data_IF_359940820832
#
_entry.id   IF_359940820832
#
_cell.length_a   1.000
_cell.length_b   1.000
_cell.length_c   1.000
_cell.angle_alpha   90.00
_cell.angle_beta   90.00
_cell.angle_gamma   90.00
#
_symmetry.space_group_name_H-M   'P 1'
#
loop_
_entity.id
_entity.type
_entity.pdbx_description
1 polymer ?
#
# COMPACT_ATOMS: atom_id res chain seq x y z
N UNK A 1 -12.37 33.66 -2.50
CA UNK A 1 -11.06 32.95 -2.84
C UNK A 1 -10.17 32.11 -1.83
N UNK A 2 -10.51 31.59 -0.72
CA UNK A 2 -10.00 30.26 -0.08
C UNK A 2 -10.71 29.14 -0.69
N UNK A 3 -12.24 29.22 -1.17
CA UNK A 3 -13.04 28.33 -1.21
C UNK A 3 -12.56 27.41 -2.66
N UNK A 4 -11.69 28.77 -3.80
CA UNK A 4 -11.02 28.03 -4.51
C UNK A 4 -9.58 27.61 -4.59
N UNK A 5 -8.98 28.11 -3.65
CA UNK A 5 -7.83 27.18 -3.56
C UNK A 5 -7.73 25.82 -2.97
N UNK A 6 -8.80 25.85 -1.96
CA UNK A 6 -9.32 24.83 -1.07
C UNK A 6 -9.60 23.41 -2.56
N UNK A 7 -10.42 23.98 -3.31
CA UNK A 7 -10.72 23.59 -4.97
C UNK A 7 -9.81 22.71 -5.30
N UNK A 8 -8.93 23.59 -5.47
CA UNK A 8 -7.78 23.21 -6.53
C UNK A 8 -6.74 22.40 -5.95
N UNK A 9 -6.23 22.28 -4.43
CA UNK A 9 -5.82 21.43 -3.60
C UNK A 9 -6.22 20.01 -3.56
N UNK A 10 -7.60 19.87 -3.43
CA UNK A 10 -8.17 18.76 -3.36
C UNK A 10 -8.19 18.10 -5.11
N UNK A 11 -8.45 18.86 -5.93
CA UNK A 11 -8.38 18.19 -7.12
C UNK A 11 -6.60 17.12 -7.40
N UNK A 12 -6.02 18.17 -6.99
CA UNK A 12 -4.29 18.04 -6.78
C UNK A 12 -4.62 16.82 -6.18
N UNK A 13 -5.06 16.57 -4.36
CA UNK A 13 -4.72 15.37 -3.79
C UNK A 13 -5.11 14.50 -4.60
N UNK A 14 -6.63 14.17 -4.89
CA UNK A 14 -7.19 13.30 -5.84
C UNK A 14 -6.12 12.70 -7.19
N UNK A 15 -5.82 13.76 -8.27
CA UNK A 15 -5.05 13.75 -8.86
C UNK A 15 -3.50 12.59 -8.91
N UNK A 16 -3.16 13.18 -7.34
CA UNK A 16 -1.81 12.30 -7.18
C UNK A 16 -2.28 10.91 -7.00
N UNK A 17 -3.64 10.54 -6.01
CA UNK A 17 -3.95 9.10 -5.92
C UNK A 17 -4.28 8.45 -6.70
N UNK A 18 -4.59 9.22 -8.26
CA UNK A 18 -5.35 8.60 -9.40
C UNK A 18 -3.81 8.38 -9.80
N UNK A 19 -3.08 8.92 -9.72
CA UNK A 19 -1.46 8.85 -10.30
C UNK A 19 -1.02 7.33 -9.59
N UNK A 20 -0.83 7.34 -8.13
CA UNK A 20 -0.67 5.91 -7.60
C UNK A 20 -0.96 4.76 -7.77
N UNK A 21 -2.33 4.57 -8.06
CA UNK A 21 -3.40 3.88 -8.59
C UNK A 21 -2.96 3.48 -10.05
N UNK A 22 -2.47 4.17 -10.67
CA UNK A 22 -2.31 4.40 -12.37
C UNK A 22 -0.89 3.46 -12.03
N UNK A 23 0.47 4.39 -11.19
CA UNK A 23 1.27 3.39 -11.36
C UNK A 23 1.37 2.03 -10.76
N UNK A 24 0.23 1.23 -9.85
CA UNK A 24 0.55 0.54 -9.41
C UNK A 24 0.40 -1.08 -10.31
N UNK A 25 -1.08 -0.27 -11.23
CA UNK A 25 -1.64 -0.98 -13.05
C UNK A 25 -0.52 -0.81 -13.60
N UNK A 26 0.86 0.25 -14.15
CA UNK A 26 1.65 -0.18 -14.37
C UNK A 26 2.63 -0.90 -14.45
N UNK A 27 2.75 -1.08 -13.31
CA UNK A 27 4.05 -1.95 -12.66
C UNK A 27 3.59 -3.03 -12.78
N UNK A 28 1.89 -3.15 -12.21
CA UNK A 28 1.35 -5.04 -12.60
C UNK A 28 1.83 -5.08 -14.20
N UNK A 29 1.39 -4.35 -15.20
CA UNK A 29 1.24 -4.70 -16.63
C UNK A 29 2.32 -4.89 -16.86
N UNK A 30 3.70 -4.08 -16.65
CA UNK A 30 5.30 -4.23 -16.98
C UNK A 30 5.81 -5.20 -16.70
N UNK A 31 5.42 -5.72 -15.50
CA UNK A 31 6.69 -6.65 -14.33
C UNK A 31 5.21 -8.43 -14.95
N UNK A 32 4.85 -8.12 -15.30
CA UNK A 32 3.57 -9.49 -16.23
C UNK A 32 3.83 -9.87 -17.40
N UNK A 33 3.43 -8.81 -18.16
CA UNK A 33 3.78 -8.66 -19.76
C UNK A 33 5.21 -8.48 -20.28
N UNK A 34 5.58 -7.91 -19.38
CA UNK A 34 7.47 -8.09 -20.40
C UNK A 34 8.22 -8.85 -19.31
N UNK A 35 7.92 -9.07 -18.33
CA UNK A 35 9.39 -9.74 -17.41
C UNK A 35 8.85 -11.44 -17.10
N UNK A 36 8.02 -11.04 -16.39
CA UNK A 36 7.42 -12.37 -15.70
C UNK A 36 7.23 -13.45 -17.42
N UNK A 37 6.59 -12.76 -18.37
CA UNK A 37 6.21 -13.59 -19.94
C UNK A 37 7.47 -14.22 -20.12
N UNK A 38 8.75 -13.75 -20.35
CA UNK A 38 9.91 -13.78 -20.84
C UNK A 38 10.93 -14.59 -19.87
N UNK A 39 10.79 -14.38 -19.02
CA UNK A 39 11.82 -15.10 -17.89
C UNK A 39 11.04 -15.84 -17.21
N UNK A 40 9.89 -16.35 -16.76
CA UNK A 40 9.33 -17.23 -16.08
C UNK A 40 9.63 -17.16 -14.56
N UNK A 41 10.48 -15.83 -13.93
CA UNK A 41 10.69 -15.69 -12.81
C UNK A 41 9.23 -16.46 -11.68
N UNK A 42 9.00 -16.64 -10.89
CA UNK A 42 7.85 -16.90 -9.87
C UNK A 42 8.20 -15.21 -9.25
N UNK A 43 9.24 -14.70 -8.76
CA UNK A 43 9.56 -13.58 -8.05
C UNK A 43 8.63 -12.38 -9.17
N UNK A 44 9.05 -12.23 -10.30
CA UNK A 44 8.22 -11.17 -10.87
C UNK A 44 7.06 -11.29 -11.19
N UNK A 45 6.36 -12.35 -11.02
CA UNK A 45 5.03 -13.06 -11.07
C UNK A 45 4.46 -12.25 -9.80
N UNK A 46 5.11 -12.71 -8.58
CA UNK A 46 4.36 -12.53 -7.18
C UNK A 46 4.37 -11.19 -6.75
N UNK A 47 5.59 -10.45 -7.51
CA UNK A 47 5.27 -9.08 -7.48
C UNK A 47 4.43 -8.10 -8.35
N UNK A 48 4.48 -8.66 -9.90
CA UNK A 48 3.50 -8.09 -10.16
C UNK A 48 1.81 -8.22 -9.92
N UNK A 49 1.52 -9.48 -9.20
CA UNK A 49 0.41 -9.66 -8.35
C UNK A 49 -0.08 -8.76 -7.16
N UNK A 50 0.89 -8.44 -6.57
CA UNK A 50 1.04 -7.83 -5.62
C UNK A 50 0.66 -6.41 -5.70
N UNK A 51 1.55 -5.94 -6.41
CA UNK A 51 0.98 -4.55 -7.46
C UNK A 51 -0.60 -4.56 -7.60
N UNK A 52 -0.73 -6.08 -8.53
CA UNK A 52 -2.37 -5.81 -8.44
C UNK A 52 -3.61 -5.44 -7.58
N UNK A 53 -2.84 -6.24 -6.81
CA UNK A 53 -3.75 -6.35 -4.98
C UNK A 53 -3.86 -4.87 -4.60
N UNK A 54 -2.37 -4.25 -4.46
CA UNK A 54 -2.30 -2.82 -3.90
C UNK A 54 -3.29 -1.93 -4.86
N UNK A 55 -3.22 -2.55 -6.38
CA UNK A 55 -3.98 -1.25 -7.38
C UNK A 55 -5.30 -1.77 -6.74
N UNK A 56 -5.81 -2.62 -6.80
CA UNK A 56 -7.25 -2.93 -6.53
C UNK A 56 -8.03 -2.47 -5.08
N UNK A 57 -7.43 -2.70 -3.94
CA UNK A 57 -7.50 -2.36 -2.69
C UNK A 57 -7.12 -0.89 -2.74
N UNK A 58 -6.56 -0.38 -3.31
CA UNK A 58 -6.28 0.95 -3.49
C UNK A 58 -7.74 1.89 -3.98
N UNK A 59 -8.64 1.64 -4.59
CA UNK A 59 -9.36 1.26 -5.61
C UNK A 59 -10.86 1.34 -4.63
N UNK A 60 -10.28 0.46 -3.76
CA UNK A 60 -11.94 0.54 -2.88
C UNK A 60 -11.26 1.45 -1.55
N UNK A 61 -10.23 1.55 -0.93
CA UNK A 61 -9.91 3.06 -0.40
C UNK A 61 -10.12 4.23 -0.86
N UNK A 62 -10.21 4.46 -2.02
CA UNK A 62 -10.14 5.84 -3.02
C UNK A 62 -11.79 5.95 -2.83
N UNK A 63 -12.47 5.14 -3.30
CA UNK A 63 -13.58 5.12 -3.17
C UNK A 63 -14.28 5.81 -1.44
N UNK A 64 -13.90 5.16 -0.67
CA UNK A 64 -14.00 4.89 0.74
C UNK A 64 -13.74 6.50 1.33
N UNK A 65 -12.67 7.09 0.78
CA UNK A 65 -11.96 8.54 0.90
C UNK A 65 -12.48 9.02 0.54
N UNK A 66 -12.99 9.40 -0.88
CA UNK A 66 -13.40 10.36 -1.66
C UNK A 66 -14.92 10.22 -1.78
N UNK A 67 -15.92 9.70 -1.44
CA UNK A 67 -17.15 9.82 -1.55
C UNK A 67 -17.66 8.99 -0.70
N UNK A 68 -17.31 8.36 0.14
CA UNK A 68 -17.93 7.88 1.54
C UNK A 68 -17.08 8.13 2.96
N UNK A 69 -16.61 8.90 3.15
CA UNK A 69 -16.06 9.83 4.21
C UNK A 69 -16.73 11.47 4.09
N UNK A 70 -17.59 11.40 4.97
CA UNK A 70 -18.12 12.62 5.04
C UNK A 70 -16.83 13.85 5.75
N UNK A 71 -16.05 13.53 6.36
CA UNK A 71 -15.01 14.66 7.06
C UNK A 71 -13.76 14.55 6.11
N UNK A 72 -13.66 13.62 4.93
CA UNK A 72 -12.37 14.08 3.78
C UNK A 72 -12.46 15.17 2.46
N UNK A 73 -14.07 15.05 2.48
CA UNK A 73 -13.87 16.03 1.38
C UNK A 73 -14.13 17.90 1.40
N UNK A 74 -15.00 17.84 3.05
CA UNK A 74 -15.30 19.10 3.24
C UNK A 74 -15.21 19.15 4.94
N UNK A 75 -14.33 20.07 5.29
CA UNK A 75 -14.93 19.99 6.90
C UNK A 75 -16.39 20.38 7.06
N UNK A 76 -17.03 19.94 7.88
CA UNK A 76 -18.49 19.83 8.21
C UNK A 76 -19.66 20.11 7.03
N UNK A 77 -19.58 18.60 5.98
CA UNK A 77 -20.60 18.48 5.24
C UNK A 77 -22.05 18.79 5.96
N UNK A 78 -22.57 18.24 7.34
CA UNK A 78 -23.32 18.00 7.86
C UNK A 78 -24.13 19.43 7.90
N UNK A 79 -23.70 20.79 7.78
CA UNK A 79 -23.89 22.14 8.03
C UNK A 79 -24.24 22.30 6.17
N UNK A 80 -23.79 22.02 4.94
CA UNK A 80 -24.20 21.84 3.78
C UNK A 80 -24.93 21.43 3.20
N UNK A 81 -25.66 20.39 3.65
CA UNK A 81 -26.30 19.62 3.18
C UNK A 81 -26.66 18.63 2.28
N UNK A 82 -25.22 17.75 2.40
CA UNK A 82 -24.55 17.19 1.03
C UNK A 82 -24.58 15.88 1.32
N UNK A 83 -25.02 14.90 0.97
CA UNK A 83 -25.68 13.74 1.48
C UNK A 83 -24.00 12.30 1.08
N UNK A 84 -24.08 11.84 2.06
CA UNK A 84 -22.88 11.02 1.64
C UNK A 84 -23.38 9.97 0.47
N UNK A 85 -22.09 10.00 -0.62
CA UNK A 85 -22.99 8.73 -1.67
C UNK A 85 -23.13 7.59 -1.16
N UNK A 86 -22.14 6.68 0.10
CA UNK A 86 -22.49 5.65 0.15
C UNK A 86 -22.19 5.97 1.98
N UNK A 87 -23.35 5.90 2.78
CA UNK A 87 -23.64 5.98 4.41
C UNK A 87 -23.33 5.04 5.02
N UNK A 88 -23.11 3.85 4.71
CA UNK A 88 -22.11 2.41 5.06
C UNK A 88 -21.18 1.97 4.39
N UNK A 89 -20.15 2.62 4.16
CA UNK A 89 -18.70 2.37 4.25
C UNK A 89 -18.05 1.17 4.17
N UNK A 90 -18.54 0.62 5.51
CA UNK A 90 -17.66 -0.39 6.07
C UNK A 90 -17.56 -1.68 5.29
N UNK A 91 -18.58 -2.60 4.58
CA UNK A 91 -18.19 -3.73 4.10
C UNK A 91 -17.45 -3.63 2.45
N UNK A 92 -17.63 -1.85 1.94
CA UNK A 92 -16.79 -1.67 1.11
C UNK A 92 -15.12 -1.48 1.42
N UNK A 93 -14.86 -0.95 2.43
CA UNK A 93 -13.33 -1.05 2.76
C UNK A 93 -12.55 -2.28 3.58
N UNK A 94 -13.78 -3.32 3.94
CA UNK A 94 -13.10 -4.36 4.26
C UNK A 94 -12.97 -5.17 3.34
N UNK A 95 -13.28 -5.29 1.98
CA UNK A 95 -12.94 -5.80 0.75
C UNK A 95 -11.41 -5.27 0.09
N UNK A 96 -11.27 -3.29 0.51
CA UNK A 96 -9.88 -2.77 0.23
C UNK A 96 -9.01 -3.08 1.14
N UNK A 97 -9.46 -3.72 2.81
CA UNK A 97 -8.35 -4.06 3.32
C UNK A 97 -7.51 -5.53 3.17
N UNK A 98 -9.05 -6.59 2.92
CA UNK A 98 -8.71 -7.83 2.73
C UNK A 98 -7.19 -8.10 1.22
N UNK A 99 -7.74 -6.95 0.47
CA UNK A 99 -6.76 -7.10 -0.46
C UNK A 99 -5.51 -6.52 -0.43
N UNK A 100 -5.83 -5.76 0.19
CA UNK A 100 -4.10 -5.12 0.98
C UNK A 100 -3.25 -5.94 1.41
N UNK A 101 -3.79 -6.76 2.70
CA UNK A 101 -3.59 -7.57 3.34
C UNK A 101 -3.28 -9.16 2.65
N UNK A 102 -3.95 -9.41 1.70
CA UNK A 102 -3.28 -10.47 0.51
C UNK A 102 -2.19 -10.44 -0.52
N UNK A 103 -2.10 -8.92 -0.50
CA UNK A 103 -0.89 -8.41 -1.35
C UNK A 103 0.52 -8.41 -0.46
N UNK A 104 0.31 -8.31 1.09
CA UNK A 104 1.21 -8.36 1.90
C UNK A 104 1.77 -9.87 1.81
N UNK A 105 0.95 -11.19 2.20
CA UNK A 105 0.75 -12.12 1.84
C UNK A 105 1.55 -12.46 1.17
N UNK A 106 1.26 -11.82 -0.65
CA UNK A 106 1.77 -12.84 -1.67
C UNK A 106 3.46 -12.41 -1.47
N UNK A 107 4.23 -11.10 -1.02
CA UNK A 107 4.98 -10.55 -1.12
C UNK A 107 5.88 -11.22 -0.03
N UNK A 108 5.91 -11.48 1.76
CA UNK A 108 5.84 -12.27 2.65
C UNK A 108 6.02 -13.53 2.27
N UNK A 109 4.76 -13.83 1.33
CA UNK A 109 5.32 -15.91 0.79
C UNK A 109 6.67 -16.09 0.09
N UNK A 110 6.78 -15.05 -0.80
CA UNK A 110 7.84 -14.71 -2.00
C UNK A 110 9.30 -14.62 -0.95
N UNK A 111 9.24 -13.68 -0.20
CA UNK A 111 10.84 -14.09 0.54
C UNK A 111 10.89 -14.75 1.17
N UNK A 112 9.86 -15.59 2.03
CA UNK A 112 10.39 -16.84 2.70
C UNK A 112 10.51 -17.60 1.84
N UNK A 113 10.09 -17.99 0.49
CA UNK A 113 10.40 -18.86 0.02
C UNK A 113 11.90 -18.67 -0.76
N UNK A 114 12.40 -17.42 -0.73
CA UNK A 114 13.65 -17.06 -1.76
C UNK A 114 15.22 -17.25 -0.77
N UNK A 115 14.27 -16.93 0.60
CA UNK A 115 15.43 -16.79 2.21
C UNK A 115 15.02 -18.29 1.89
N UNK A 116 14.61 -19.66 2.56
CA UNK A 116 14.72 -20.99 3.28
C UNK A 116 14.62 -22.15 1.68
N UNK A 117 13.61 -21.25 0.60
CA UNK A 117 13.49 -22.43 -0.53
C UNK A 117 12.85 -23.64 -0.59
N UNK A 118 12.06 -23.60 0.84
CA UNK A 118 11.23 -24.48 1.22
C UNK A 118 10.24 -23.98 1.39
N UNK A 119 9.03 -24.74 1.02
CA UNK A 119 7.34 -25.04 0.83
C UNK A 119 6.71 -23.98 2.12
N UNK A 120 7.16 -25.33 3.01
CA UNK A 120 6.83 -24.70 4.59
C UNK A 120 6.88 -22.66 4.89
N UNK A 121 7.94 -22.64 4.98
CA UNK A 121 8.24 -21.21 4.89
C UNK A 121 7.90 -20.23 4.46
N UNK A 122 7.15 -20.19 3.10
CA UNK A 122 6.18 -19.60 2.14
C UNK A 122 5.15 -19.94 2.95
N UNK A 123 4.55 -21.02 2.82
CA UNK A 123 3.21 -20.98 3.97
C UNK A 123 3.29 -20.01 5.30
N UNK A 124 4.57 -20.49 6.20
CA UNK A 124 4.62 -19.66 7.73
C UNK A 124 4.53 -18.07 7.49
N UNK A 125 5.05 -17.92 6.14
CA UNK A 125 5.13 -15.75 5.82
C UNK A 125 4.01 -15.62 5.81
N UNK A 126 3.22 -16.37 4.71
CA UNK A 126 1.64 -16.02 4.26
C UNK A 126 0.39 -16.45 5.18
N UNK A 127 0.96 -17.33 5.83
CA UNK A 127 -0.74 -17.57 6.59
C UNK A 127 -0.85 -16.46 7.75
N UNK A 128 -0.18 -15.89 8.61
CA UNK A 128 -0.56 -14.62 9.32
C UNK A 128 -0.80 -13.47 8.57
N UNK A 129 -0.43 -13.35 7.35
CA UNK A 129 -1.15 -11.94 6.84
C UNK A 129 -2.09 -12.19 5.95
N UNK A 130 -2.63 -13.53 5.88
CA UNK A 130 -4.03 -14.10 5.19
C UNK A 130 -4.97 -13.69 6.59
N UNK A 131 -4.79 -14.37 7.69
CA UNK A 131 -5.32 -14.62 8.82
C UNK A 131 -6.11 -12.90 8.92
N UNK A 132 -4.97 -12.16 8.93
CA UNK A 132 -5.24 -10.77 9.56
C UNK A 132 -6.38 -10.45 8.26
N UNK A 133 -6.49 -10.35 6.92
CA UNK A 133 -7.35 -10.16 6.10
C UNK A 133 -8.11 -10.03 5.82
N UNK A 134 -8.38 -12.03 6.17
CA UNK A 134 -9.91 -12.77 6.62
C UNK A 134 -10.42 -12.15 7.70
N UNK A 135 -9.54 -11.80 8.97
CA UNK A 135 -10.79 -11.45 10.03
C UNK A 135 -10.67 -9.80 10.05
N UNK A 136 -10.41 -9.37 9.27
CA UNK A 136 -10.32 -7.57 9.06
C UNK A 136 -11.54 -7.63 7.93
N UNK A 137 -11.86 -8.45 7.55
CA UNK A 137 -12.58 -8.75 6.00
C UNK A 137 -14.27 -9.18 6.46
N UNK A 138 -13.81 -10.89 7.69
CA UNK A 138 -15.67 -11.09 8.13
C UNK A 138 -15.63 -11.04 9.46
N UNK A 139 -14.95 -10.74 10.01
CA UNK A 139 -15.34 -10.56 11.72
C UNK A 139 -15.90 -8.96 11.86
N UNK A 140 -16.91 -8.89 12.46
CA UNK A 140 -17.32 -7.86 13.25
C UNK A 140 -16.22 -7.58 13.93
N UNK A 141 -15.52 -6.65 14.11
CA UNK A 141 -14.82 -5.98 15.07
C UNK A 141 -15.49 -4.70 15.35
N UNK A 142 -15.22 -3.80 16.76
CA UNK A 142 -15.32 -2.87 17.25
C UNK A 142 -14.16 -1.87 17.06
N UNK A 143 -14.85 -0.56 16.59
CA UNK A 143 -13.44 -0.06 16.17
C UNK A 143 -11.91 0.25 16.97
N UNK A 144 -11.94 -0.28 17.98
CA UNK A 144 -10.86 -0.05 18.52
C UNK A 144 -9.69 -1.28 18.81
N UNK A 145 -10.43 -2.25 18.35
CA UNK A 145 -9.97 -3.59 18.25
C UNK A 145 -9.56 -3.79 16.41
N UNK A 146 -10.01 -3.25 15.70
CA UNK A 146 -10.02 -3.30 14.13
C UNK A 146 -8.63 -2.41 14.09
N UNK A 147 -8.75 -0.83 14.53
CA UNK A 147 -7.83 -0.31 14.89
C UNK A 147 -6.33 -0.73 15.05
N UNK A 148 -6.65 -1.48 16.16
CA UNK A 148 -5.39 -2.04 16.83
C UNK A 148 -5.01 -3.26 15.93
N UNK A 149 -5.61 -3.94 15.34
CA UNK A 149 -5.11 -5.27 14.78
C UNK A 149 -4.95 -4.92 13.45
N UNK A 150 -5.35 -3.94 13.27
CA UNK A 150 -5.14 -3.35 11.31
C UNK A 150 -3.61 -2.29 11.48
N UNK A 151 -3.86 -1.44 12.85
CA UNK A 151 -2.64 -0.91 13.06
C UNK A 151 -1.48 -1.13 13.53
N UNK A 152 -1.24 -2.55 14.52
CA UNK A 152 -0.18 -3.13 15.18
C UNK A 152 0.62 -4.17 14.22
N UNK A 153 -0.54 -5.00 13.43
CA UNK A 153 -0.12 -5.55 12.39
C UNK A 153 0.49 -4.82 11.57
N UNK A 154 -0.07 -3.99 10.74
CA UNK A 154 0.00 -3.06 10.05
C UNK A 154 1.52 -2.55 10.21
N UNK A 155 1.86 -2.14 11.17
CA UNK A 155 3.66 -1.94 11.69
C UNK A 155 4.43 -3.09 12.12
N UNK A 156 3.85 -3.69 12.37
CA UNK A 156 4.92 -5.21 12.15
C UNK A 156 5.37 -5.26 10.46
N UNK A 157 4.15 -5.21 9.76
CA UNK A 157 4.54 -6.07 8.62
C UNK A 157 5.38 -4.60 7.71
N UNK A 158 5.02 -3.72 7.94
CA UNK A 158 5.88 -2.45 7.44
C UNK A 158 7.16 -2.28 7.81
N UNK A 159 7.53 -3.00 8.74
CA UNK A 159 9.14 -2.81 9.16
C UNK A 159 9.88 -4.55 8.35
N UNK A 160 8.99 -5.52 8.98
CA UNK A 160 9.34 -6.74 8.16
C UNK A 160 9.67 -6.86 6.92
N UNK A 161 8.63 -6.16 6.01
CA UNK A 161 9.04 -6.49 4.34
C UNK A 161 10.23 -6.03 4.06
N UNK A 162 10.69 -4.70 4.35
CA UNK A 162 11.59 -4.10 4.10
C UNK A 162 12.91 -4.91 4.46
N UNK A 163 12.70 -5.09 6.02
CA UNK A 163 13.88 -6.07 7.11
C UNK A 163 14.36 -7.50 6.02
N UNK A 164 13.43 -7.98 5.06
CA UNK A 164 13.38 -9.11 4.88
C UNK A 164 14.59 -9.06 3.45
N UNK A 165 13.84 -7.86 2.66
CA UNK A 165 14.40 -7.60 1.39
C UNK A 165 15.92 -7.15 1.50
N UNK A 166 16.31 -6.52 2.78
CA UNK A 166 17.73 -6.11 3.30
C UNK A 166 18.58 -7.07 3.79
N UNK A 167 17.81 -7.97 4.27
CA UNK A 167 18.27 -9.33 4.71
C UNK A 167 18.78 -10.09 3.85
N UNK A 168 18.22 -9.93 2.39
CA UNK A 168 18.26 -10.50 1.43
C UNK A 168 19.41 -9.79 0.54
N UNK A 169 19.49 -8.72 0.27
CA UNK A 169 20.32 -7.92 0.13
C UNK A 169 21.97 -8.43 0.76
N UNK A 170 22.05 -8.03 2.68
CA UNK A 170 23.04 -9.02 3.18
C UNK A 170 23.27 -10.09 2.26
N UNK A 171 22.68 -11.10 2.18
CA UNK A 171 23.19 -12.48 1.79
C UNK A 171 23.78 -12.65 0.51
N UNK A 172 23.05 -11.55 -0.47
CA UNK A 172 23.10 -11.89 -1.83
C UNK A 172 24.53 -10.95 -2.24
N UNK A 173 25.23 -11.41 -3.63
CA UNK A 173 26.57 -10.51 -4.08
C UNK A 173 25.70 -10.08 -5.11
N UNK A 174 26.61 -9.09 -5.65
CA UNK A 174 26.69 -8.15 -6.83
C UNK A 174 25.91 -7.57 -7.24
N UNK A 175 24.93 -7.89 -8.63
CA UNK A 175 23.80 -6.84 -8.71
C UNK A 175 22.28 -6.99 -7.78
N UNK A 176 22.53 -8.48 -7.48
CA UNK A 176 21.35 -8.89 -7.05
C UNK A 176 21.54 -8.28 -5.61
N UNK A 177 22.32 -7.78 -5.09
CA UNK A 177 22.96 -6.96 -3.61
C UNK A 177 22.03 -6.05 -3.43
N UNK A 178 22.38 -4.87 -4.99
CA UNK A 178 21.92 -3.50 -5.05
C UNK A 178 20.44 -3.51 -5.33
N UNK A 179 19.88 -4.67 -5.94
CA UNK A 179 18.69 -4.68 -6.64
C UNK A 179 17.84 -5.32 -5.25
N UNK A 180 17.81 -5.88 -4.08
CA UNK A 180 17.71 -6.20 -3.03
C UNK A 180 17.28 -5.24 -2.34
N UNK A 181 18.78 -4.60 -1.94
CA UNK A 181 18.47 -3.00 -1.46
C UNK A 181 17.91 -1.71 -1.79
N UNK A 182 17.65 -1.43 -3.05
CA UNK A 182 16.75 -0.59 -3.70
C UNK A 182 14.79 -1.10 -3.31
N UNK A 183 14.78 -2.95 -3.48
CA UNK A 183 13.54 -3.29 -2.67
C UNK A 183 13.54 -2.27 -1.79
N UNK A 184 13.72 -3.27 -0.75
CA UNK A 184 13.72 -2.68 0.36
C UNK A 184 13.53 -1.64 0.57
N UNK A 185 14.60 -0.76 0.80
CA UNK A 185 14.19 0.86 0.96
C UNK A 185 13.01 1.42 0.32
N UNK A 186 12.61 1.05 -1.05
CA UNK A 186 11.32 1.39 -1.74
C UNK A 186 10.25 0.80 -0.68
N UNK A 187 10.08 -0.32 -0.46
CA UNK A 187 8.90 -0.74 0.11
C UNK A 187 8.85 -0.14 1.89
N UNK A 188 10.25 0.32 2.18
CA UNK A 188 10.35 1.23 3.64
C UNK A 188 9.19 2.49 3.06
N UNK A 189 9.25 3.09 2.40
CA UNK A 189 9.33 4.32 1.56
C UNK A 189 7.43 4.25 1.37
N UNK A 190 7.48 2.99 0.51
CA UNK A 190 5.75 2.89 0.15
C UNK A 190 4.68 2.99 1.94
N UNK A 191 5.53 1.75 2.79
CA UNK A 191 4.84 1.87 3.95
C UNK A 191 5.09 3.01 5.11
N UNK A 192 5.72 3.60 4.57
CA UNK A 192 5.78 5.12 5.46
C UNK A 192 4.86 5.92 4.79
N UNK A 193 4.65 6.05 3.58
CA UNK A 193 3.53 6.81 2.73
C UNK A 193 1.98 6.24 3.32
N UNK A 194 1.98 5.09 3.24
CA UNK A 194 0.80 4.48 3.62
C UNK A 194 0.53 4.98 5.55
N UNK A 195 1.33 5.20 6.48
CA UNK A 195 1.36 4.79 7.90
C UNK A 195 1.05 6.32 7.60
N UNK A 196 2.05 7.49 6.68
CA UNK A 196 1.09 8.76 6.56
C UNK A 196 -0.33 9.11 6.58
N UNK A 197 -0.64 8.38 5.51
CA UNK A 197 -2.18 8.18 4.60
C UNK A 197 -3.03 8.46 6.28
N UNK A 198 -3.01 6.75 6.32
CA UNK A 198 -3.87 6.68 7.83
C UNK A 198 -3.47 7.12 8.86
N UNK A 199 -2.78 7.63 9.61
CA UNK A 199 -2.61 8.73 10.07
C UNK A 199 -3.17 10.62 9.96
N UNK A 200 -3.43 10.70 8.50
CA UNK A 200 -3.78 11.96 8.24
C UNK A 200 -4.41 13.12 9.14
N UNK A 201 -5.38 12.43 9.91
CA UNK A 201 -6.37 13.20 10.74
C UNK A 201 -5.76 13.36 12.28
N UNK A 202 -5.18 12.86 12.65
CA UNK A 202 -4.38 13.17 13.67
C UNK A 202 -2.94 14.22 13.54
N UNK A 203 -2.14 13.52 12.14
CA UNK A 203 -1.01 14.68 11.56
C UNK A 203 -2.37 16.17 11.58
N UNK A 204 -3.27 16.10 10.30
CA UNK A 204 -3.47 17.24 10.35
C UNK A 204 -3.76 18.35 11.89
N UNK A 205 -4.35 17.35 12.79
CA UNK A 205 -4.48 17.94 13.89
C UNK A 205 -3.59 18.62 15.01
N UNK A 206 -2.34 17.40 15.07
CA UNK A 206 -1.14 17.80 15.78
C UNK A 206 -0.11 18.28 15.48
N UNK A 207 0.09 18.22 14.33
CA UNK A 207 1.44 18.85 13.80
C UNK A 207 1.29 19.78 12.15
N UNK A 208 0.63 19.52 11.59
CA UNK A 208 0.51 20.24 10.22
C UNK A 208 -0.54 21.84 10.34
N UNK A 209 -1.59 21.38 11.23
CA UNK A 209 -2.87 22.27 11.39
C UNK A 209 -3.67 22.17 10.11
N UNK A 210 -3.33 21.20 9.30
CA UNK A 210 -3.71 21.15 7.86
C UNK A 210 -4.04 19.72 7.17
N UNK A 211 -5.43 19.15 6.52
CA UNK A 211 -5.22 17.95 5.91
C UNK A 211 -4.54 18.14 4.33
N UNK A 212 -3.90 19.09 3.99
CA UNK A 212 -3.36 19.12 2.74
C UNK A 212 -1.78 18.86 2.53
N UNK A 213 -1.10 19.24 3.42
CA UNK A 213 0.36 18.64 4.13
C UNK A 213 0.68 17.16 4.12
N UNK A 214 -0.14 16.31 4.83
CA UNK A 214 -0.21 14.81 4.83
C UNK A 214 -1.27 14.64 3.50
N UNK A 215 -2.52 15.20 2.98
CA UNK A 215 -3.10 14.61 1.88
C UNK A 215 -2.04 14.47 0.76
N UNK A 216 -0.95 15.54 0.18
CA UNK A 216 0.28 15.18 -0.68
C UNK A 216 1.45 14.62 -0.33
N UNK A 217 1.95 14.59 1.07
CA UNK A 217 3.13 13.50 1.39
C UNK A 217 2.54 12.30 0.98
N UNK A 218 1.45 12.10 1.40
CA UNK A 218 1.41 10.19 1.60
C UNK A 218 1.78 9.66 0.09
N UNK A 219 0.57 10.30 -0.93
CA UNK A 219 0.87 9.60 -2.42
C UNK A 219 2.26 10.31 -2.84
N UNK A 220 3.26 11.24 -2.96
CA UNK A 220 4.39 12.11 -3.27
C UNK A 220 5.05 10.48 -2.47
N UNK A 221 5.45 10.52 -1.22
CA UNK A 221 6.15 9.29 -0.79
C UNK A 221 6.24 7.85 -1.33
N UNK A 222 4.86 7.45 -1.83
CA UNK A 222 4.12 6.33 -2.29
C UNK A 222 4.66 6.49 -4.46
N UNK A 223 4.64 7.43 -4.98
CA UNK A 223 5.31 7.28 -5.76
C UNK A 223 7.15 7.09 -6.28
N UNK A 224 7.55 7.99 -5.31
CA UNK A 224 8.94 8.19 -5.12
C UNK A 224 9.19 6.44 -4.45
N UNK A 225 8.70 5.76 -3.88
CA UNK A 225 8.57 4.38 -3.73
C UNK A 225 8.70 3.25 -4.76
N UNK A 226 7.77 3.65 -5.72
CA UNK A 226 7.47 2.81 -6.52
C UNK A 226 8.61 2.89 -7.91
N UNK A 227 8.89 4.20 -8.07
CA UNK A 227 10.53 4.16 -8.45
C UNK A 227 11.49 3.52 -8.17
N UNK A 228 11.19 3.68 -7.09
CA UNK A 228 12.64 2.75 -6.14
C UNK A 228 12.41 1.24 -6.38
N UNK A 229 11.36 0.68 -6.47
CA UNK A 229 10.91 -0.47 -6.26
C UNK A 229 11.40 -1.29 -8.00
N UNK A 230 10.74 -0.07 -8.89
CA UNK A 230 10.99 -0.20 -10.31
C UNK A 230 12.59 -0.04 -10.47
N UNK A 231 12.98 0.51 -10.19
CA UNK A 231 14.81 0.41 -10.42
C UNK A 231 15.16 -0.58 -9.88
N UNK A 232 14.88 -1.09 -8.23
CA UNK A 232 15.73 -2.65 -7.87
C UNK A 232 15.02 -4.15 -8.57
N UNK A 233 13.71 -3.89 -9.02
CA UNK A 233 13.93 -4.64 -10.29
C UNK A 233 14.08 -5.02 -11.31
N UNK A 234 14.93 -3.86 -11.68
CA UNK A 234 15.80 -3.10 -13.12
C UNK A 234 16.74 -4.17 -12.95
N UNK A 235 17.79 -3.66 -11.70
CA UNK A 235 19.04 -4.57 -11.67
C UNK A 235 18.91 -6.07 -11.23
N UNK A 236 17.45 -6.30 -10.45
CA UNK A 236 17.56 -8.02 -10.62
C UNK A 236 17.82 -8.89 -11.89
N UNK A 237 17.36 -8.45 -13.20
CA UNK A 237 17.65 -9.24 -14.08
C UNK A 237 18.86 -8.85 -15.20
N UNK A 238 19.90 -8.26 -14.09
CA UNK A 238 20.88 -8.41 -15.03
C UNK A 238 22.36 -8.73 -14.38
N UNK A 239 22.01 -9.71 -13.23
CA UNK A 239 23.00 -10.29 -12.89
C UNK A 239 22.66 -11.86 -12.98
#
# INVERSE_FOLDING_TARGET
MMQTIDMAIREVHIGLWFLVVGYYFFLFIFLLFFRWRNTRNPFQFAMALFFLLLALGRAFYFVGDFYADATSLYGDLPDLGVTVFLPDAAPWLAVGAFLQWMALATLSATAGFMIFGKRWAEIGFAVPAILIGVILAAVPLDYWTRTALAGGAGFFYALFIPGLFWYLAYVSGGLLRRSNFMLGLGFMVLFAGRVVHSGRHYLADMIFGSYTIPGVLAPGLIVIALILIAVGNEWSTKG
#
